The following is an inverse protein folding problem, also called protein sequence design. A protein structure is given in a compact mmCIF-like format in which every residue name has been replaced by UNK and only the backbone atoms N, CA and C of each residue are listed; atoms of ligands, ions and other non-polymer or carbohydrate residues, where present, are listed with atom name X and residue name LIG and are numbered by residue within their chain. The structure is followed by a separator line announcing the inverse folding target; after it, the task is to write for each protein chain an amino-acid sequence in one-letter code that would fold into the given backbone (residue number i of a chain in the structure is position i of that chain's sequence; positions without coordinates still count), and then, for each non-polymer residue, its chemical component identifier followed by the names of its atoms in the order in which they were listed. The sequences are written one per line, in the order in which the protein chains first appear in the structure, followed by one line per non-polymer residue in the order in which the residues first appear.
data_IF_616860637238
#
_entry.id   IF_616860637238
#
_cell.length_a   1.000
_cell.length_b   1.000
_cell.length_c   1.000
_cell.angle_alpha   90.00
_cell.angle_beta   90.00
_cell.angle_gamma   90.00
#
_symmetry.space_group_name_H-M   'P 1'
#
loop_
_entity.id
_entity.type
_entity.pdbx_description
1 polymer ?
#
# COMPACT_ATOMS: atom_id res chain seq x y z
N UNK A 1 7.11 0.62 16.63
CA UNK A 1 5.35 -0.06 16.21
C UNK A 1 4.24 0.37 14.48
N UNK A 2 3.88 -0.41 14.24
CA UNK A 2 2.97 -0.97 12.94
C UNK A 2 1.79 -0.24 13.17
N UNK A 3 1.05 0.48 12.67
CA UNK A 3 -0.46 0.51 12.51
C UNK A 3 -0.80 -0.02 10.91
N UNK A 4 -2.18 -0.46 11.39
CA UNK A 4 -3.08 -0.96 10.41
C UNK A 4 -4.31 -0.41 10.63
N UNK A 5 -4.76 -0.17 9.18
CA UNK A 5 -6.39 0.52 9.72
C UNK A 5 -7.25 -0.57 9.04
N UNK A 6 -8.08 -1.16 9.65
CA UNK A 6 -9.17 -2.25 9.08
C UNK A 6 -10.26 -1.25 8.21
N UNK A 7 -10.89 -1.96 7.68
CA UNK A 7 -11.93 -1.65 6.74
C UNK A 7 -13.41 -1.09 7.59
N UNK A 8 -13.48 -1.86 8.97
CA UNK A 8 -13.84 -0.70 9.69
C UNK A 8 -14.13 0.37 10.43
N UNK A 9 -12.86 1.03 10.05
CA UNK A 9 -12.16 2.60 10.49
C UNK A 9 -11.52 2.57 11.57
N UNK A 10 -11.45 1.39 12.05
CA UNK A 10 -10.51 1.10 13.48
C UNK A 10 -9.41 0.67 13.39
N UNK A 11 -8.52 1.15 13.82
CA UNK A 11 -7.29 0.81 13.95
C UNK A 11 -6.43 0.26 14.63
N UNK A 12 -5.51 -0.36 14.48
CA UNK A 12 -4.75 -1.65 15.59
C UNK A 12 -3.38 -1.07 15.68
N UNK A 13 -2.40 -1.09 16.86
CA UNK A 13 -1.22 -0.98 17.14
C UNK A 13 -0.64 -2.30 17.46
N UNK A 14 0.17 -2.58 17.18
CA UNK A 14 1.02 -4.23 16.98
C UNK A 14 2.99 -3.71 16.95
N UNK A 15 3.59 -4.89 17.42
CA UNK A 15 4.81 -4.73 17.20
C UNK A 15 5.18 -5.03 15.58
N UNK A 16 5.52 -4.84 14.87
CA UNK A 16 6.04 -4.93 13.19
C UNK A 16 6.00 -6.26 12.54
N UNK A 17 6.37 -7.07 13.49
CA UNK A 17 6.36 -8.42 13.26
C UNK A 17 5.15 -9.13 13.40
N UNK A 18 4.22 -8.57 14.62
CA UNK A 18 2.55 -9.37 14.56
C UNK A 18 2.30 -8.98 13.40
N UNK A 19 2.12 -7.17 13.05
CA UNK A 19 1.31 -6.87 12.13
C UNK A 19 1.80 -7.37 10.68
N UNK A 20 2.63 -7.77 10.44
CA UNK A 20 2.67 -8.69 9.41
C UNK A 20 2.57 -9.64 9.07
N UNK A 21 2.22 -10.45 10.28
CA UNK A 21 1.19 -11.80 9.74
C UNK A 21 -0.05 -11.25 10.15
N UNK A 22 -0.79 -10.20 11.03
CA UNK A 22 -1.58 -10.10 11.12
C UNK A 22 -2.33 -9.74 9.49
N UNK A 23 -1.72 -9.00 9.01
CA UNK A 23 -1.70 -8.88 7.20
C UNK A 23 -1.57 -9.64 6.48
N UNK A 24 -1.10 -10.73 6.65
CA UNK A 24 -1.12 -12.63 5.84
C UNK A 24 -2.44 -12.39 6.54
N UNK A 25 -2.76 -13.14 7.39
CA UNK A 25 -3.74 -13.83 7.84
C UNK A 25 -4.90 -13.42 7.76
N UNK A 26 -5.34 -11.97 7.78
CA UNK A 26 -6.30 -11.40 7.66
C UNK A 26 -6.67 -9.85 6.06
N UNK A 27 -6.28 -10.41 5.14
CA UNK A 27 -6.20 -9.59 4.16
C UNK A 27 -7.52 -8.68 3.74
N UNK A 28 -8.18 -9.21 3.78
CA UNK A 28 -9.96 -9.35 3.39
C UNK A 28 -9.62 -8.24 4.46
N UNK A 29 -9.80 -7.92 5.89
CA UNK A 29 -10.10 -7.06 6.89
C UNK A 29 -9.36 -6.07 6.74
N UNK A 30 -8.06 -5.66 5.86
CA UNK A 30 -7.67 -4.69 5.94
C UNK A 30 -7.67 -3.87 4.67
N UNK A 31 -8.06 -2.51 5.09
CA UNK A 31 -8.32 -1.29 3.58
C UNK A 31 -6.50 -1.51 2.77
N UNK A 32 -6.86 -2.13 1.91
CA UNK A 32 -5.63 -2.44 0.56
C UNK A 32 -5.13 -0.91 0.56
N UNK A 33 -4.42 -0.42 1.31
CA UNK A 33 -3.21 0.67 0.81
C UNK A 33 -3.31 0.41 -0.76
N UNK A 34 -3.65 2.11 -1.64
CA UNK A 34 -3.42 2.11 -2.77
C UNK A 34 -1.49 1.93 -3.03
N UNK A 35 -1.38 0.35 -3.79
CA UNK A 35 -0.18 0.35 -4.13
C UNK A 35 0.58 1.56 -4.33
N UNK A 36 1.89 1.95 -3.76
CA UNK A 36 1.93 3.17 -4.57
C UNK A 36 3.16 3.01 -5.23
N UNK A 37 2.49 2.11 -6.86
CA UNK A 37 2.67 2.00 -8.19
C UNK A 37 3.13 3.05 -8.09
N UNK A 38 4.63 3.60 -8.36
CA UNK A 38 4.95 4.70 -9.84
C UNK A 38 4.56 4.94 -11.06
N UNK A 39 3.52 5.34 -11.22
CA UNK A 39 3.15 5.75 -12.60
C UNK A 39 4.17 6.26 -13.28
N UNK A 40 4.61 5.03 -13.98
CA UNK A 40 5.87 5.36 -14.77
C UNK A 40 5.61 6.40 -15.79
N UNK A 41 6.05 7.57 -15.76
CA UNK A 41 5.86 8.63 -16.54
C UNK A 41 5.89 8.28 -18.35
N UNK A 42 5.29 8.09 -18.59
CA UNK A 42 5.33 7.54 -20.32
C UNK A 42 5.71 8.89 -21.01
N UNK A 43 7.02 9.00 -20.96
CA UNK A 43 7.35 10.34 -21.50
C UNK A 43 7.26 9.99 -23.55
N UNK A 44 6.43 10.00 -24.11
CA UNK A 44 6.06 9.83 -25.47
C UNK A 44 7.59 10.71 -26.00
N UNK A 45 8.79 9.57 -26.57
CA UNK A 45 9.77 9.88 -27.13
C UNK A 45 9.24 10.31 -28.32
N UNK A 46 8.74 11.79 -28.53
CA UNK A 46 8.61 12.69 -29.52
C UNK A 46 8.88 13.96 -29.48
N UNK A 47 10.13 13.87 -29.29
CA UNK A 47 11.05 15.40 -29.56
C UNK A 47 12.06 15.19 -30.52
N UNK A 48 11.38 14.52 -31.93
CA UNK A 48 11.80 14.79 -33.15
C UNK A 48 12.64 15.76 -32.76
N UNK A 49 14.18 16.00 -33.41
CA UNK A 49 14.82 17.15 -33.99
C UNK A 49 14.01 18.84 -34.86
N UNK A 50 14.56 20.07 -34.50
CA UNK A 50 14.84 20.21 -36.01
C UNK A 50 16.21 21.05 -35.94
#
# INVERSE_FOLDING_TARGET
MATARLKTGETIEKPFEEMQQFVAENPELIEKQPSQMPRRRQYSKAAVAN
#
